data_IF_932673733509
#
_entry.id   IF_932673733509
#
_cell.length_a   1.000
_cell.length_b   1.000
_cell.length_c   1.000
_cell.angle_alpha   90.00
_cell.angle_beta   90.00
_cell.angle_gamma   90.00
#
_symmetry.space_group_name_H-M   'P 1'
#
loop_
_entity.id
_entity.type
_entity.pdbx_description
1 polymer ?
#
# COMPACT_ATOMS: atom_id res chain seq x y z
N UNK A 1 -37.78 -6.13 68.32
CA UNK A 1 -38.87 -5.38 67.74
C UNK A 1 -38.65 -5.09 66.05
N UNK A 2 -38.89 -5.04 65.21
CA UNK A 2 -39.41 -4.63 64.47
C UNK A 2 -38.52 -3.28 63.66
N UNK A 3 -37.45 -3.73 61.99
CA UNK A 3 -37.76 -4.02 60.78
C UNK A 3 -38.34 -2.53 60.63
N UNK A 4 -37.49 -2.39 59.34
CA UNK A 4 -37.29 -1.34 57.99
C UNK A 4 -36.63 -0.14 58.29
N UNK A 5 -35.36 -0.29 56.88
CA UNK A 5 -36.21 -0.92 55.15
C UNK A 5 -34.87 -0.29 55.00
N UNK A 6 -35.25 -1.68 53.95
CA UNK A 6 -33.88 -1.51 52.46
C UNK A 6 -34.85 -1.09 51.58
N UNK A 7 -34.49 0.26 50.97
CA UNK A 7 -35.14 0.44 49.58
C UNK A 7 -34.83 2.06 49.27
N UNK A 8 -33.25 2.47 49.35
CA UNK A 8 -33.07 3.68 48.70
C UNK A 8 -31.62 3.50 47.74
N UNK A 9 -31.10 2.13 47.17
CA UNK A 9 -30.18 1.84 46.29
C UNK A 9 -29.66 1.32 45.17
N UNK A 10 -31.64 1.34 44.54
CA UNK A 10 -31.65 0.83 43.22
C UNK A 10 -32.29 1.76 41.91
N UNK A 11 -31.81 2.85 42.50
CA UNK A 11 -32.51 4.01 41.13
C UNK A 11 -30.89 4.70 41.28
N UNK A 12 -29.84 4.90 41.07
CA UNK A 12 -28.66 5.57 40.79
C UNK A 12 -27.74 5.15 40.20
N UNK A 13 -28.16 3.59 39.72
CA UNK A 13 -27.25 3.05 38.56
C UNK A 13 -28.28 3.05 37.40
N UNK A 14 -29.11 3.00 37.48
CA UNK A 14 -29.89 3.58 35.63
C UNK A 14 -29.57 4.91 34.87
N UNK A 15 -28.90 5.67 35.50
CA UNK A 15 -28.73 6.97 34.58
C UNK A 15 -27.12 7.62 34.00
N UNK A 16 -26.39 6.65 34.88
CA UNK A 16 -24.91 6.15 33.77
C UNK A 16 -24.81 5.79 32.49
N UNK A 17 -25.15 4.91 32.70
CA UNK A 17 -25.23 3.64 31.11
C UNK A 17 -25.91 4.24 30.27
N UNK A 18 -27.14 5.70 30.29
CA UNK A 18 -27.54 6.38 29.31
C UNK A 18 -26.63 7.75 28.39
N UNK A 19 -26.19 8.28 28.98
CA UNK A 19 -24.98 9.45 29.07
C UNK A 19 -23.90 8.55 27.87
N UNK A 20 -23.54 7.75 27.91
CA UNK A 20 -22.12 7.12 27.37
C UNK A 20 -22.65 6.90 25.79
N UNK A 21 -23.50 6.89 25.64
CA UNK A 21 -24.05 6.67 24.16
C UNK A 21 -24.56 7.49 23.23
N UNK A 22 -24.38 8.75 23.55
CA UNK A 22 -24.40 9.77 22.54
C UNK A 22 -23.55 10.75 22.44
N UNK A 23 -22.24 10.28 22.76
CA UNK A 23 -21.15 11.49 22.05
C UNK A 23 -20.32 10.47 21.48
N UNK A 24 -20.74 9.10 20.54
CA UNK A 24 -20.87 8.77 19.24
C UNK A 24 -21.14 9.98 18.09
N UNK A 25 -20.64 11.02 17.95
CA UNK A 25 -20.61 12.00 17.30
C UNK A 25 -20.15 11.25 15.49
N UNK A 26 -21.50 11.39 15.13
CA UNK A 26 -21.04 11.16 13.52
C UNK A 26 -20.10 11.35 12.64
N UNK A 27 -18.71 10.90 12.54
CA UNK A 27 -17.72 11.35 11.96
C UNK A 27 -17.88 11.69 10.49
N UNK A 28 -18.32 12.61 9.71
CA UNK A 28 -19.00 13.16 8.64
C UNK A 28 -17.80 12.35 7.81
N UNK A 29 -18.41 11.30 7.26
CA UNK A 29 -17.82 10.41 6.01
C UNK A 29 -18.01 11.80 4.99
N UNK A 30 -16.95 12.41 4.72
CA UNK A 30 -16.23 13.02 3.63
C UNK A 30 -16.79 12.48 2.36
N UNK A 31 -17.52 12.82 1.54
CA UNK A 31 -18.16 12.19 0.71
C UNK A 31 -16.83 12.18 -0.66
N UNK A 32 -16.01 11.28 -0.37
CA UNK A 32 -14.79 10.86 -1.86
C UNK A 32 -15.97 10.90 -2.49
N UNK A 33 -16.12 11.63 -3.74
CA UNK A 33 -16.87 11.32 -4.94
C UNK A 33 -17.24 10.14 -5.73
N UNK A 34 -18.35 9.40 -5.10
CA UNK A 34 -18.32 7.99 -5.21
C UNK A 34 -18.71 8.13 -7.12
N UNK A 35 -17.40 7.78 -7.56
CA UNK A 35 -17.25 7.65 -8.90
C UNK A 35 -18.04 6.26 -9.19
N UNK A 36 -19.25 6.93 -10.12
CA UNK A 36 -19.94 5.68 -10.93
C UNK A 36 -19.47 5.21 -12.13
N UNK A 37 -19.85 3.96 -12.11
CA UNK A 37 -19.17 3.05 -12.99
C UNK A 37 -19.85 3.85 -14.83
N UNK A 38 -19.72 3.48 -15.62
CA UNK A 38 -20.13 3.65 -16.70
C UNK A 38 -21.13 2.31 -17.41
N UNK A 39 -22.27 2.33 -17.58
CA UNK A 39 -23.17 1.57 -17.89
C UNK A 39 -22.42 0.84 -18.89
N UNK A 40 -22.08 -0.42 -18.86
CA UNK A 40 -21.51 -1.70 -19.88
C UNK A 40 -20.32 -1.72 -19.68
N UNK A 41 -19.05 -1.82 -18.51
CA UNK A 41 -18.09 -1.76 -18.50
C UNK A 41 -17.84 -3.19 -17.24
N UNK A 42 -17.05 -4.36 -17.22
CA UNK A 42 -17.04 -5.35 -16.24
C UNK A 42 -16.93 -4.96 -15.37
N UNK A 43 -17.71 -5.00 -14.10
CA UNK A 43 -17.86 -4.91 -12.78
C UNK A 43 -16.32 -5.50 -12.67
N UNK A 44 -15.60 -4.85 -11.91
CA UNK A 44 -14.09 -5.06 -11.23
C UNK A 44 -14.31 -5.06 -9.73
N UNK A 45 -14.02 -6.17 -8.93
CA UNK A 45 -14.35 -6.50 -7.80
C UNK A 45 -13.71 -5.26 -7.12
N UNK A 46 -14.68 -4.30 -6.05
CA UNK A 46 -13.81 -3.91 -4.79
C UNK A 46 -13.49 -4.83 -3.60
N UNK A 47 -11.88 -4.77 -4.08
CA UNK A 47 -10.82 -5.49 -3.07
C UNK A 47 -10.68 -5.51 -1.82
N UNK A 48 -11.10 -4.34 -1.08
CA UNK A 48 -11.46 -4.46 0.20
C UNK A 48 -12.83 -5.05 0.42
N UNK A 49 -12.75 -6.04 1.34
CA UNK A 49 -13.77 -6.90 1.85
C UNK A 49 -14.17 -5.95 3.06
N UNK A 50 -13.22 -4.41 3.51
CA UNK A 50 -14.22 -4.01 4.68
C UNK A 50 -15.06 -2.86 3.97
N UNK A 51 -15.64 -2.77 2.28
CA UNK A 51 -15.80 -1.39 1.86
C UNK A 51 -15.97 -0.20 2.04
N UNK A 52 -14.48 -0.03 1.66
CA UNK A 52 -13.54 1.12 1.71
C UNK A 52 -12.81 1.79 0.61
N UNK A 53 -13.43 1.41 -0.52
CA UNK A 53 -13.29 1.07 -1.75
C UNK A 53 -12.12 1.20 -2.73
N UNK A 54 -12.01 1.36 -4.07
CA UNK A 54 -11.03 1.32 -4.84
C UNK A 54 -9.70 1.98 -3.63
N UNK A 55 -8.69 1.72 -3.87
CA UNK A 55 -7.44 2.18 -3.56
C UNK A 55 -6.28 2.47 -5.03
N UNK A 56 -5.65 3.87 -4.88
CA UNK A 56 -4.49 4.18 -5.85
C UNK A 56 -3.48 4.46 -5.22
N UNK A 57 -2.57 3.07 -4.90
CA UNK A 57 -1.44 2.58 -4.27
C UNK A 57 -0.14 2.83 -5.01
N UNK A 58 0.62 3.65 -4.48
CA UNK A 58 2.06 4.06 -4.63
C UNK A 58 3.23 3.07 -3.89
N UNK A 59 4.20 2.49 -4.47
CA UNK A 59 4.48 1.56 -3.40
C UNK A 59 6.16 2.81 -3.24
N UNK A 60 6.57 3.07 -2.25
CA UNK A 60 7.77 3.73 -1.90
C UNK A 60 8.92 2.68 -1.13
N UNK A 61 10.11 2.53 -1.89
CA UNK A 61 10.63 1.99 -1.57
C UNK A 61 12.15 2.88 -0.74
N UNK A 62 12.15 1.98 0.18
CA UNK A 62 12.98 2.87 1.23
C UNK A 62 14.12 1.64 1.93
N UNK A 63 14.73 1.17 1.17
CA UNK A 63 16.18 -0.43 2.05
C UNK A 63 16.49 0.69 2.29
N UNK A 64 17.89 0.02 3.21
CA UNK A 64 18.92 0.48 3.59
C UNK A 64 19.96 0.64 2.23
N UNK A 65 20.65 1.93 2.63
CA UNK A 65 21.26 2.50 1.47
C UNK A 65 20.54 3.44 0.31
N UNK A 66 19.58 3.13 0.03
CA UNK A 66 18.12 4.26 -0.50
C UNK A 66 18.27 5.54 -0.73
N UNK A 67 18.59 6.36 -1.28
CA UNK A 67 17.82 7.80 -1.18
C UNK A 67 16.28 8.15 -0.45
N UNK A 68 16.46 9.14 1.29
CA UNK A 68 15.40 8.92 1.68
C UNK A 68 14.43 9.36 1.23
N UNK A 69 13.26 9.32 1.45
CA UNK A 69 11.64 10.06 0.60
C UNK A 69 11.18 11.35 1.89
N UNK A 70 12.19 12.82 1.13
CA UNK A 70 12.07 13.75 1.29
C UNK A 70 10.89 14.44 0.84
N UNK A 71 10.23 15.81 1.39
CA UNK A 71 9.35 16.41 1.08
C UNK A 71 9.17 16.59 0.00
N UNK A 72 10.15 17.36 -0.62
CA UNK A 72 10.28 17.30 -2.06
C UNK A 72 10.19 16.84 -3.22
N UNK A 73 10.34 15.29 -2.80
CA UNK A 73 10.05 14.15 -3.71
C UNK A 73 8.88 13.72 -3.59
N UNK A 74 8.46 13.90 -2.44
CA UNK A 74 6.84 13.09 -1.91
C UNK A 74 5.87 14.23 -2.60
N UNK A 75 5.67 15.23 -2.89
CA UNK A 75 4.82 16.17 -3.34
C UNK A 75 4.47 15.76 -4.65
N UNK A 76 5.48 15.24 -5.56
CA UNK A 76 5.33 14.15 -6.74
C UNK A 76 4.47 13.44 -6.71
N UNK A 77 3.90 12.83 -5.71
CA UNK A 77 3.12 11.48 -5.43
C UNK A 77 1.90 12.06 -4.68
N UNK A 78 1.88 13.08 -3.73
CA UNK A 78 0.77 13.42 -3.30
C UNK A 78 0.53 14.35 -3.85
N UNK A 79 0.47 15.15 -4.67
CA UNK A 79 0.13 16.10 -5.79
C UNK A 79 0.59 15.30 -7.04
N UNK A 80 -0.51 16.12 -7.98
CA UNK A 80 0.15 16.64 -9.50
C UNK A 80 0.79 17.73 -9.67
N UNK A 81 2.21 17.74 -9.47
CA UNK A 81 2.57 19.15 -9.78
C UNK A 81 2.99 19.00 -11.36
N UNK A 82 1.98 20.54 -11.93
CA UNK A 82 2.46 20.88 -13.03
C UNK A 82 4.06 21.80 -13.40
N UNK A 83 4.31 21.64 -14.56
CA UNK A 83 5.53 22.21 -15.35
C UNK A 83 6.48 23.02 -14.96
N UNK A 84 5.60 24.08 -14.14
CA UNK A 84 5.96 25.23 -13.12
C UNK A 84 6.25 24.77 -12.07
N UNK A 85 6.17 23.69 -11.56
CA UNK A 85 6.02 23.29 -9.99
C UNK A 85 5.36 23.57 -9.12
N UNK A 86 4.03 23.72 -9.78
CA UNK A 86 2.92 24.18 -8.75
C UNK A 86 1.94 23.18 -8.92
N UNK A 87 1.63 21.99 -7.50
CA UNK A 87 1.21 21.48 -7.09
C UNK A 87 -0.50 21.63 -7.59
N UNK A 88 -1.69 21.16 -8.69
CA UNK A 88 -2.81 21.60 -8.45
C UNK A 88 -4.11 20.65 -8.68
N UNK A 89 -3.55 19.57 -8.11
CA UNK A 89 -4.69 18.10 -8.01
C UNK A 89 -3.74 17.25 -6.91
N UNK A 90 -4.76 16.61 -6.46
CA UNK A 90 -4.20 15.29 -5.27
C UNK A 90 -4.35 14.09 -6.32
N UNK A 91 -3.02 13.14 -6.09
CA UNK A 91 -2.46 12.51 -7.01
C UNK A 91 -2.63 10.96 -6.23
N UNK A 92 -1.85 10.26 -5.42
CA UNK A 92 -1.98 9.50 -5.06
C UNK A 92 -3.15 9.39 -3.46
N UNK A 93 -3.63 8.31 -3.45
CA UNK A 93 -4.48 8.59 -1.92
C UNK A 93 -4.38 7.70 -1.04
N UNK A 94 -3.27 6.60 -1.38
CA UNK A 94 -2.64 5.15 -0.07
C UNK A 94 -0.82 5.29 -1.17
N UNK A 95 0.01 5.30 0.26
CA UNK A 95 1.10 5.23 -0.18
C UNK A 95 1.55 3.89 0.87
N UNK A 96 1.92 2.63 0.18
CA UNK A 96 2.74 1.85 0.71
C UNK A 96 3.98 1.87 0.96
N UNK A 97 5.00 1.78 1.84
CA UNK A 97 6.04 2.10 2.15
C UNK A 97 6.92 0.62 2.64
N UNK A 98 7.78 0.13 2.13
CA UNK A 98 8.29 -0.80 2.17
C UNK A 98 10.23 -1.02 2.13
N UNK A 99 10.67 -1.92 2.75
CA UNK A 99 11.72 -2.28 2.28
C UNK A 99 12.19 -3.57 1.95
N UNK A 100 13.00 -3.75 1.10
CA UNK A 100 14.19 -5.13 0.83
C UNK A 100 14.85 -5.72 1.49
N UNK A 101 15.81 -4.41 1.99
CA UNK A 101 17.26 -4.60 3.20
C UNK A 101 17.18 -4.03 3.79
N UNK A 102 17.38 -4.32 5.07
CA UNK A 102 17.84 -3.44 6.23
C UNK A 102 19.38 -2.26 5.86
N UNK A 103 19.42 -1.43 7.40
CA UNK A 103 20.55 -0.63 6.90
C UNK A 103 21.72 -1.71 6.86
N UNK A 104 22.01 -2.78 7.37
CA UNK A 104 22.96 -3.50 7.33
C UNK A 104 23.28 -4.07 6.62
N UNK A 105 22.23 -4.05 5.25
CA UNK A 105 21.77 -5.03 3.97
C UNK A 105 21.85 -6.21 3.85
N UNK A 106 21.25 -6.92 5.15
CA UNK A 106 20.30 -8.26 5.72
C UNK A 106 19.04 -7.82 5.16
N UNK A 107 18.10 -9.41 4.30
CA UNK A 107 17.30 -9.57 3.80
C UNK A 107 15.77 -9.24 4.57
N UNK A 108 14.86 -8.59 4.30
CA UNK A 108 13.52 -7.85 4.63
C UNK A 108 13.28 -9.14 3.39
N UNK A 109 12.93 -9.32 2.51
CA UNK A 109 12.65 -10.27 1.75
C UNK A 109 13.66 -11.14 0.92
N UNK A 110 13.35 -12.45 0.98
CA UNK A 110 14.29 -13.50 0.98
C UNK A 110 15.36 -13.35 0.03
N UNK A 111 15.11 -12.99 -1.18
CA UNK A 111 15.58 -13.08 -2.71
C UNK A 111 16.43 -11.81 -2.72
N UNK A 112 16.62 -10.51 -1.54
CA UNK A 112 17.29 -9.80 -1.36
C UNK A 112 18.48 -9.51 -0.62
N UNK A 113 19.28 -9.03 -0.30
CA UNK A 113 20.73 -8.79 0.54
C UNK A 113 21.90 -9.85 1.04
N UNK A 114 21.87 -9.57 1.94
CA UNK A 114 23.20 -10.83 2.50
C UNK A 114 22.73 -11.60 3.50
N UNK A 115 21.13 -12.41 3.46
CA UNK A 115 21.12 -13.25 4.32
C UNK A 115 20.09 -12.61 5.31
N UNK A 116 19.24 -13.45 5.95
CA UNK A 116 17.94 -13.02 6.51
C UNK A 116 18.15 -11.94 7.99
N UNK A 117 17.40 -11.10 8.15
CA UNK A 117 17.18 -9.54 9.10
C UNK A 117 17.46 -10.27 10.52
N UNK A 118 18.00 -9.60 11.53
CA UNK A 118 17.98 -9.91 12.36
C UNK A 118 16.74 -9.09 13.09
N UNK A 119 16.63 -9.08 14.76
CA UNK A 119 16.03 -8.28 15.59
C UNK A 119 16.18 -6.39 15.62
N UNK A 120 17.77 -6.82 15.58
CA UNK A 120 18.42 -4.97 15.35
C UNK A 120 17.84 -4.24 14.10
N UNK A 121 18.18 -5.19 13.13
CA UNK A 121 17.70 -4.68 11.64
C UNK A 121 16.38 -4.03 11.66
N UNK A 122 15.24 -4.71 12.15
CA UNK A 122 13.96 -4.38 12.17
C UNK A 122 13.74 -3.11 12.96
N UNK A 123 14.58 -3.47 14.24
CA UNK A 123 14.08 -2.20 15.13
C UNK A 123 14.98 -1.03 14.53
N UNK A 124 15.97 -0.74 14.12
CA UNK A 124 16.74 0.18 13.57
C UNK A 124 15.63 0.59 12.01
N UNK A 125 14.66 -0.06 11.58
CA UNK A 125 13.91 0.39 10.62
C UNK A 125 13.29 1.19 10.94
N UNK A 126 12.22 0.66 11.91
CA UNK A 126 11.32 1.47 12.57
C UNK A 126 11.75 2.53 12.95
N UNK A 127 13.25 2.75 13.86
CA UNK A 127 13.10 3.61 14.48
C UNK A 127 14.36 5.24 13.56
N UNK A 128 14.96 4.41 12.87
CA UNK A 128 15.64 5.40 11.29
C UNK A 128 14.95 5.99 10.62
N UNK A 129 13.91 4.81 10.04
CA UNK A 129 13.34 5.11 8.54
C UNK A 129 11.96 5.62 8.65
N UNK A 130 11.24 4.53 9.19
CA UNK A 130 9.64 4.78 9.56
C UNK A 130 9.59 6.26 10.63
N UNK A 131 10.06 6.19 11.91
CA UNK A 131 9.51 6.62 12.83
C UNK A 131 10.44 7.73 13.78
N UNK A 132 11.63 7.31 13.43
CA UNK A 132 12.41 8.55 13.57
C UNK A 132 12.68 10.10 13.63
N UNK A 133 13.16 10.77 14.34
CA UNK A 133 12.82 12.98 13.88
C UNK A 133 12.72 13.42 12.47
N UNK A 134 13.58 12.59 11.67
CA UNK A 134 13.85 12.99 10.46
C UNK A 134 13.20 11.43 9.35
N UNK A 135 11.98 10.98 10.04
CA UNK A 135 11.63 9.87 9.38
C UNK A 135 10.64 10.02 8.05
N UNK A 136 10.84 8.75 7.04
CA UNK A 136 9.58 9.00 6.09
C UNK A 136 8.18 9.33 6.10
N UNK A 137 8.40 8.89 7.39
CA UNK A 137 6.59 9.25 7.93
C UNK A 137 6.68 10.83 8.08
N UNK A 138 7.54 11.39 8.88
CA UNK A 138 7.14 12.93 9.24
C UNK A 138 7.38 13.38 7.67
N UNK A 139 8.08 13.07 6.59
CA UNK A 139 8.30 14.03 5.74
C UNK A 139 6.85 13.66 5.22
N UNK A 140 6.62 12.50 5.14
CA UNK A 140 4.96 12.20 4.30
C UNK A 140 4.22 13.04 4.95
N UNK A 141 3.79 13.20 6.41
CA UNK A 141 2.98 14.13 6.96
C UNK A 141 2.77 15.44 6.63
N UNK A 142 4.44 16.21 6.12
CA UNK A 142 4.92 17.23 6.33
C UNK A 142 3.95 17.58 4.79
N UNK A 143 4.98 16.60 3.67
CA UNK A 143 3.68 16.81 2.98
C UNK A 143 3.05 17.06 2.01
N UNK A 144 2.09 16.27 3.17
CA UNK A 144 0.50 16.01 2.84
C UNK A 144 -0.44 17.14 3.68
N UNK A 145 0.22 18.09 4.30
CA UNK A 145 0.21 19.28 4.87
C UNK A 145 0.74 20.33 3.54
N UNK A 146 1.27 20.42 3.58
CA UNK A 146 1.88 21.65 2.91
C UNK A 146 0.51 21.18 1.44
N UNK A 147 1.01 20.03 0.69
CA UNK A 147 -0.38 20.04 -0.50
C UNK A 147 -1.90 20.27 0.42
N UNK A 148 -2.46 20.24 1.27
CA UNK A 148 -3.39 20.37 1.78
C UNK A 148 -3.84 22.19 1.54
N UNK A 149 -2.44 22.93 2.39
CA UNK A 149 -2.31 24.26 2.15
C UNK A 149 -2.76 24.90 0.90
N UNK A 150 -2.20 24.53 -0.27
CA UNK A 150 -2.00 24.89 -1.09
C UNK A 150 -3.24 24.47 -2.36
N UNK A 151 -3.83 23.41 -1.87
CA UNK A 151 -5.00 22.79 -2.68
C UNK A 151 -6.23 23.20 -2.48
N UNK A 152 -5.84 23.42 -1.09
CA UNK A 152 -7.57 24.51 -0.53
C UNK A 152 -8.35 23.47 -0.04
N UNK A 153 -9.09 24.01 1.09
CA UNK A 153 -10.18 23.50 1.76
C UNK A 153 -10.71 22.60 2.59
N UNK A 154 -9.73 21.08 2.29
CA UNK A 154 -10.34 19.85 3.13
C UNK A 154 -9.35 19.62 3.39
N UNK A 155 -9.15 19.11 5.04
CA UNK A 155 -7.93 18.19 5.40
C UNK A 155 -8.26 16.36 4.79
N UNK A 156 -7.69 16.88 3.36
CA UNK A 156 -7.36 15.30 2.85
C UNK A 156 -6.07 14.53 3.60
N UNK A 157 -6.16 13.39 4.25
CA UNK A 157 -5.82 12.25 4.41
C UNK A 157 -5.31 10.90 3.70
N UNK A 158 -3.98 10.89 3.73
CA UNK A 158 -3.53 9.53 2.52
C UNK A 158 -3.40 8.72 3.53
N UNK A 159 -3.69 7.44 3.65
CA UNK A 159 -3.55 6.14 4.21
C UNK A 159 -1.93 5.48 4.00
N UNK A 160 -1.62 4.93 4.97
CA UNK A 160 -0.24 4.18 4.67
C UNK A 160 -0.30 3.14 5.31
N UNK A 161 0.11 2.19 4.19
CA UNK A 161 0.41 0.51 4.47
C UNK A 161 1.79 0.53 4.57
N UNK A 162 1.96 -0.50 5.56
CA UNK A 162 3.64 -0.39 6.20
C UNK A 162 3.93 -1.96 5.77
N UNK A 163 4.98 -2.13 5.51
CA UNK A 163 5.50 -3.87 4.72
C UNK A 163 5.80 -4.48 6.11
N UNK A 164 5.86 -5.83 6.51
CA UNK A 164 5.75 -6.55 7.21
C UNK A 164 7.80 -7.02 6.81
N UNK A 165 8.78 -6.90 7.50
CA UNK A 165 9.93 -7.86 6.78
C UNK A 165 9.40 -9.49 6.94
N UNK A 166 10.20 -10.05 5.85
CA UNK A 166 9.95 -11.49 6.23
C UNK A 166 10.30 -12.26 7.05
N UNK A 167 9.85 -13.09 8.10
CA UNK A 167 10.58 -13.93 9.10
C UNK A 167 11.53 -15.04 8.80
N UNK A 168 12.32 -14.84 8.22
CA UNK A 168 12.97 -16.12 7.47
C UNK A 168 13.30 -16.97 7.97
N UNK A 169 13.29 -18.09 7.99
CA UNK A 169 13.27 -19.36 8.68
C UNK A 169 14.47 -19.72 8.75
N UNK A 170 15.55 -18.97 8.24
CA UNK A 170 17.20 -19.22 7.43
C UNK A 170 18.06 -18.32 9.17
N UNK A 171 16.96 -17.00 9.92
CA UNK A 171 17.17 -16.77 11.31
C UNK A 171 17.29 -17.24 12.54
N UNK A 172 18.42 -18.70 12.37
CA UNK A 172 17.96 -19.79 13.95
C UNK A 172 18.29 -18.71 15.24
N UNK A 173 19.26 -17.69 15.36
CA UNK A 173 19.02 -16.51 15.89
C UNK A 173 19.11 -15.52 15.52
N UNK A 174 17.48 -15.41 15.50
CA UNK A 174 16.60 -13.72 15.39
C UNK A 174 17.23 -12.74 16.12
N UNK A 175 17.47 -13.05 17.68
CA UNK A 175 18.07 -12.10 18.56
C UNK A 175 17.19 -12.07 19.71
N UNK A 176 16.57 -11.00 20.39
CA UNK A 176 16.08 -10.67 22.00
C UNK A 176 14.77 -10.00 21.51
N UNK A 177 13.73 -10.63 21.72
CA UNK A 177 12.50 -9.88 21.79
C UNK A 177 11.80 -9.50 23.35
N UNK A 178 11.30 -8.46 23.83
CA UNK A 178 10.94 -8.76 24.88
C UNK A 178 11.33 -9.84 25.68
N UNK A 179 12.58 -9.67 25.41
CA UNK A 179 13.24 -10.58 26.83
C UNK A 179 13.82 -12.00 26.39
N UNK A 180 12.61 -12.88 25.58
CA UNK A 180 12.80 -13.86 24.32
C UNK A 180 13.52 -13.86 23.45
N UNK A 181 14.75 -14.82 23.38
CA UNK A 181 15.63 -15.24 22.43
C UNK A 181 14.43 -15.92 21.33
N UNK A 182 14.76 -15.64 20.20
CA UNK A 182 13.37 -16.33 19.07
C UNK A 182 14.70 -17.42 18.17
N UNK A 183 13.94 -18.07 17.66
CA UNK A 183 15.01 -19.16 16.78
C UNK A 183 13.82 -19.28 15.83
N UNK A 184 14.10 -18.66 14.22
CA UNK A 184 13.23 -18.92 13.32
C UNK A 184 13.09 -19.83 12.47
N UNK A 185 13.86 -21.27 13.45
CA UNK A 185 13.37 -22.30 12.67
C UNK A 185 11.82 -22.74 12.82
N UNK A 186 11.43 -22.17 13.43
CA UNK A 186 10.28 -22.63 14.41
C UNK A 186 9.21 -21.55 14.23
N UNK A 187 7.99 -21.89 13.86
CA UNK A 187 6.64 -21.44 13.29
C UNK A 187 6.23 -19.96 14.23
N UNK A 188 6.67 -20.62 15.97
CA UNK A 188 5.60 -19.79 16.46
C UNK A 188 6.68 -18.41 16.80
N UNK A 189 7.86 -18.97 16.59
CA UNK A 189 9.35 -17.96 16.85
C UNK A 189 9.09 -16.79 15.59
N UNK A 190 8.61 -17.04 14.82
CA UNK A 190 8.46 -16.24 13.46
C UNK A 190 7.14 -15.21 13.92
N UNK A 191 5.99 -16.04 14.19
CA UNK A 191 4.93 -15.17 14.74
C UNK A 191 4.81 -14.49 15.38
N UNK A 192 5.78 -14.48 16.70
CA UNK A 192 6.05 -13.78 18.02
C UNK A 192 6.81 -12.76 17.33
N UNK A 193 8.03 -12.38 16.73
CA UNK A 193 8.78 -11.73 15.67
C UNK A 193 7.55 -10.83 15.18
N UNK A 194 6.49 -11.63 14.55
CA UNK A 194 5.74 -10.34 13.62
C UNK A 194 4.75 -9.45 14.28
N UNK A 195 4.30 -10.37 15.53
CA UNK A 195 3.36 -9.78 16.80
C UNK A 195 3.89 -8.58 17.67
N UNK A 196 5.51 -8.92 17.81
CA UNK A 196 6.12 -7.48 18.52
C UNK A 196 6.43 -6.44 17.37
N UNK A 197 6.94 -6.52 15.93
CA UNK A 197 6.75 -5.74 14.90
C UNK A 197 5.12 -5.07 14.92
N UNK A 198 4.21 -5.87 14.85
CA UNK A 198 3.13 -5.04 14.66
C UNK A 198 2.72 -3.86 15.80
N UNK A 199 2.88 -4.14 16.93
CA UNK A 199 2.38 -3.96 18.57
C UNK A 199 3.55 -2.69 18.17
N UNK A 200 4.78 -2.59 17.59
CA UNK A 200 5.79 -1.20 17.76
C UNK A 200 5.76 -0.74 16.52
N UNK A 201 5.20 -0.85 15.55
CA UNK A 201 4.09 0.07 14.73
C UNK A 201 3.02 0.90 15.34
N UNK A 202 2.19 0.36 15.85
CA UNK A 202 1.25 1.02 16.09
C UNK A 202 1.28 1.75 17.51
N UNK A 203 2.58 1.62 18.11
CA UNK A 203 2.39 2.43 19.27
C UNK A 203 3.08 3.18 18.86
N UNK A 204 4.06 3.21 18.19
CA UNK A 204 4.85 4.47 17.59
C UNK A 204 4.16 5.73 16.25
N UNK A 205 3.20 4.89 15.81
CA UNK A 205 2.07 5.41 15.05
C UNK A 205 1.25 6.36 15.98
N UNK A 206 0.98 5.71 16.97
CA UNK A 206 -0.23 6.57 17.96
C UNK A 206 0.85 7.54 18.60
N UNK A 207 1.92 7.50 18.79
CA UNK A 207 3.04 8.37 19.52
C UNK A 207 3.41 9.80 18.53
N UNK A 208 3.26 9.24 17.22
CA UNK A 208 3.16 10.24 16.14
C UNK A 208 2.10 11.49 16.19
N UNK A 209 1.23 11.49 16.67
CA UNK A 209 0.24 12.02 16.49
C UNK A 209 -0.14 12.62 14.99
N UNK A 210 -0.03 11.45 13.85
CA UNK A 210 0.32 12.28 12.65
C UNK A 210 -1.83 12.79 12.25
N UNK A 211 -1.91 14.21 11.83
CA UNK A 211 -2.90 15.26 11.59
C UNK A 211 -3.57 13.96 9.98
N UNK A 212 -2.61 14.26 9.20
CA UNK A 212 -3.15 14.34 7.51
C UNK A 212 -2.97 12.52 6.82
N UNK A 213 -2.05 11.78 7.85
CA UNK A 213 -1.82 10.42 7.72
C UNK A 213 -2.95 9.31 8.60
N UNK A 214 -3.12 8.37 8.09
CA UNK A 214 -3.65 7.22 8.91
C UNK A 214 -3.34 5.82 8.42
N UNK A 215 -2.80 5.12 9.56
CA UNK A 215 -2.56 3.52 9.31
C UNK A 215 -3.20 2.85 8.60
N UNK A 216 -2.98 2.38 6.88
CA UNK A 216 -4.06 1.69 6.56
C UNK A 216 -4.21 0.68 5.91
N UNK A 217 -3.14 -0.51 6.71
CA UNK A 217 -2.84 -1.72 6.92
C UNK A 217 -1.34 -2.44 6.64
N UNK A 218 -1.58 -3.59 6.84
CA UNK A 218 0.12 -4.02 6.81
C UNK A 218 -0.20 -4.90 5.62
N UNK A 219 1.26 -5.53 4.71
CA UNK A 219 1.87 -5.70 3.59
C UNK A 219 3.12 -6.46 4.19
N UNK A 220 2.55 -7.64 3.43
CA UNK A 220 3.21 -9.32 3.26
C UNK A 220 4.66 -8.94 2.26
N UNK A 221 5.71 -8.59 2.59
CA UNK A 221 6.91 -8.00 1.70
C UNK A 221 7.04 -9.22 0.46
N UNK A 222 6.73 -10.79 1.09
CA UNK A 222 7.20 -12.19 0.52
C UNK A 222 5.88 -12.02 -0.76
N UNK A 223 6.32 -12.02 -1.81
CA UNK A 223 5.80 -12.10 -2.85
C UNK A 223 5.38 -13.59 -3.79
N UNK A 224 5.47 -14.43 -2.81
CA UNK A 224 4.88 -16.02 -3.09
C UNK A 224 4.91 -16.11 -1.65
N UNK A 225 3.65 -17.25 -1.98
CA UNK A 225 3.00 -17.80 -0.28
C UNK A 225 3.24 -19.78 -0.61
N UNK A 226 4.59 -19.68 -0.13
CA UNK A 226 4.60 -21.53 -0.47
C UNK A 226 4.42 -22.03 0.80
N UNK A 227 3.78 -23.58 0.05
CA UNK A 227 2.90 -23.66 1.55
C UNK A 227 3.73 -24.27 2.57
N UNK A 228 5.05 -24.02 2.89
CA UNK A 228 5.73 -24.03 4.56
C UNK A 228 5.08 -22.79 5.16
N UNK A 229 4.01 -21.51 4.62
CA UNK A 229 3.89 -20.92 4.89
C UNK A 229 2.63 -20.70 5.34
N UNK A 230 2.01 -21.21 5.22
CA UNK A 230 0.45 -21.18 5.15
C UNK A 230 0.21 -21.21 6.91
N UNK A 231 0.21 -21.90 7.70
CA UNK A 231 -0.03 -21.69 9.29
C UNK A 231 1.08 -20.11 9.61
N UNK A 232 2.02 -19.90 9.58
CA UNK A 232 2.03 -18.65 9.16
C UNK A 232 1.65 -17.56 9.09
N UNK A 233 1.05 -17.16 7.89
CA UNK A 233 0.36 -16.57 7.27
C UNK A 233 -1.42 -16.62 7.71
N UNK A 234 -1.92 -17.55 8.33
CA UNK A 234 -3.16 -17.23 9.28
C UNK A 234 -3.00 -16.92 10.20
N UNK A 235 -1.54 -17.10 11.05
CA UNK A 235 -1.38 -16.48 12.32
C UNK A 235 -1.43 -14.62 11.95
N UNK A 236 -0.62 -14.68 11.34
CA UNK A 236 -0.18 -13.30 10.70
C UNK A 236 -1.10 -12.37 10.42
N UNK A 237 -2.80 -12.99 9.63
CA UNK A 237 -3.71 -12.60 9.39
C UNK A 237 -4.42 -12.26 10.53
N UNK A 238 -4.49 -13.33 11.55
CA UNK A 238 -5.33 -13.01 12.91
C UNK A 238 -4.65 -11.95 13.73
N UNK A 239 -3.49 -11.50 13.87
CA UNK A 239 -2.75 -10.43 14.96
C UNK A 239 -2.78 -9.25 13.77
N UNK A 240 -2.91 -9.09 12.59
CA UNK A 240 -2.78 -7.90 12.11
C UNK A 240 -4.72 -7.91 12.15
N UNK A 241 -5.79 -8.81 11.89
CA UNK A 241 -7.19 -8.55 12.44
C UNK A 241 -7.24 -8.19 13.50
N UNK A 242 -6.73 -8.13 14.59
CA UNK A 242 -6.86 -7.99 15.91
C UNK A 242 -6.88 -6.16 16.07
N UNK A 243 -5.86 -5.60 14.98
CA UNK A 243 -5.84 -4.25 15.48
C UNK A 243 -6.99 -3.51 14.15
N UNK A 244 -7.93 -4.40 13.80
CA UNK A 244 -8.94 -3.90 12.75
C UNK A 244 -8.21 -3.40 11.12
N UNK A 245 -7.32 -3.51 11.29
CA UNK A 245 -6.30 -3.30 9.94
C UNK A 245 -6.51 -4.36 8.55
N UNK A 246 -6.38 -3.90 7.34
CA UNK A 246 -6.45 -4.63 6.48
C UNK A 246 -4.93 -5.90 6.21
N UNK A 247 -4.80 -6.89 5.67
CA UNK A 247 -3.84 -7.30 5.59
C UNK A 247 -3.43 -7.82 4.21
N UNK A 248 -2.44 -6.76 3.35
CA UNK A 248 -1.94 -6.85 1.73
C UNK A 248 -1.03 -7.71 1.65
N UNK A 249 -0.99 -7.85 0.04
CA UNK A 249 -0.30 -8.64 -0.56
C UNK A 249 -0.17 -8.66 -2.03
N UNK A 250 1.00 -8.72 -2.48
CA UNK A 250 1.15 -8.40 -3.92
C UNK A 250 1.94 -9.31 -5.00
N UNK A 251 1.52 -10.30 -4.89
CA UNK A 251 1.90 -11.55 -5.59
C UNK A 251 2.06 -11.64 -7.13
N UNK A 252 3.49 -11.45 -7.69
CA UNK A 252 4.18 -12.08 -9.00
C UNK A 252 3.31 -12.81 -9.76
N UNK A 253 3.46 -12.94 -11.18
CA UNK A 253 2.53 -13.56 -11.99
C UNK A 253 2.78 -14.99 -11.94
N UNK A 254 1.85 -15.25 -11.44
CA UNK A 254 1.90 -17.65 -11.30
C UNK A 254 2.87 -17.54 -9.91
N UNK A 255 2.95 -16.77 -8.89
CA UNK A 255 3.44 -17.34 -7.95
C UNK A 255 2.60 -18.20 -7.13
N UNK A 256 3.61 -19.54 -6.33
CA UNK A 256 2.54 -19.94 -5.29
C UNK A 256 1.68 -18.88 -4.61
N UNK A 257 0.59 -19.65 -4.48
CA UNK A 257 -0.33 -19.24 -3.47
C UNK A 257 -1.24 -18.04 -4.01
N UNK A 258 -1.09 -17.78 -5.42
CA UNK A 258 -2.11 -16.37 -5.60
C UNK A 258 -3.39 -16.69 -6.02
N UNK A 259 -3.42 -17.55 -6.10
CA UNK A 259 -4.77 -18.37 -6.69
C UNK A 259 -5.93 -18.93 -5.24
N UNK A 260 -5.12 -18.56 -4.34
CA UNK A 260 -5.96 -18.54 -2.74
C UNK A 260 -5.50 -17.78 -1.64
N UNK A 261 -5.21 -16.43 -2.17
CA UNK A 261 -4.90 -15.86 -1.29
C UNK A 261 -5.95 -15.58 0.17
N UNK A 262 -7.03 -15.43 -0.33
CA UNK A 262 -7.99 -15.76 0.84
C UNK A 262 -8.14 -16.62 1.85
N UNK A 263 -7.90 -17.78 1.23
CA UNK A 263 -7.56 -18.76 1.86
C UNK A 263 -6.59 -18.85 3.41
N UNK A 264 -5.49 -18.26 2.58
CA UNK A 264 -3.98 -17.24 3.48
C UNK A 264 -4.32 -16.35 4.27
N UNK A 265 -5.93 -15.74 4.60
CA UNK A 265 -6.12 -15.05 5.73
C UNK A 265 -5.59 -13.42 4.74
N UNK A 266 -5.43 -13.41 4.15
CA UNK A 266 -4.95 -11.75 3.06
C UNK A 266 -6.61 -11.41 3.10
N UNK A 267 -6.33 -9.44 3.14
CA UNK A 267 -7.70 -8.93 2.74
C UNK A 267 -7.98 -8.24 1.78
N UNK A 268 -6.56 -7.86 1.04
CA UNK A 268 -6.63 -7.46 -0.35
C UNK A 268 -5.12 -8.10 -1.15
N UNK A 269 -5.63 -8.77 -2.29
CA UNK A 269 -4.24 -9.51 -3.51
C UNK A 269 -4.52 -8.19 -4.38
N UNK A 270 -3.30 -7.86 -5.28
CA UNK A 270 -2.80 -7.14 -6.32
C UNK A 270 -2.08 -7.72 -7.06
N UNK A 271 -2.38 -8.27 -8.18
CA UNK A 271 -1.57 -9.42 -9.47
C UNK A 271 -0.59 -8.39 -9.75
N UNK A 272 0.59 -8.63 -9.81
CA UNK A 272 1.98 -8.03 -10.54
C UNK A 272 1.52 -8.92 -12.01
N UNK A 273 1.56 -7.78 -13.03
CA UNK A 273 1.94 -8.73 -15.13
C UNK A 273 2.86 -9.11 -14.60
N UNK A 274 4.06 -8.55 -14.58
CA UNK A 274 5.70 -8.55 -14.35
C UNK A 274 6.08 -8.96 -15.94
N UNK A 275 5.14 -7.40 -17.06
CA UNK A 275 5.24 -7.32 -18.01
C UNK A 275 6.06 -6.69 -18.67
N UNK A 276 6.39 -5.57 -18.00
CA UNK A 276 7.73 -4.77 -17.93
C UNK A 276 8.90 -5.16 -17.96
N UNK A 277 9.28 -6.02 -16.93
CA UNK A 277 10.70 -6.44 -16.21
C UNK A 277 10.43 -7.44 -17.95
N UNK A 278 10.46 -8.48 -17.97
CA UNK A 278 10.48 -9.59 -18.87
C UNK A 278 9.85 -9.35 -20.17
N UNK A 279 10.97 -10.07 -21.26
CA UNK A 279 10.32 -10.39 -22.72
C UNK A 279 9.33 -11.58 -22.48
N UNK A 280 8.39 -11.02 -22.23
CA UNK A 280 7.22 -11.68 -22.79
C UNK A 280 5.85 -10.49 -23.65
N UNK A 281 5.08 -11.24 -24.30
CA UNK A 281 3.98 -10.63 -25.24
C UNK A 281 2.84 -9.65 -24.10
N UNK A 282 2.99 -8.82 -24.93
CA UNK A 282 1.92 -7.89 -24.34
C UNK A 282 0.51 -8.42 -23.77
N UNK A 283 -0.28 -9.58 -24.33
CA UNK A 283 -1.34 -10.21 -23.88
C UNK A 283 -1.24 -11.14 -22.46
N UNK A 284 0.23 -10.94 -22.07
CA UNK A 284 0.51 -10.99 -20.49
C UNK A 284 -0.39 -10.06 -19.78
N UNK A 285 -0.88 -9.12 -20.21
CA UNK A 285 -1.68 -7.68 -19.46
C UNK A 285 -2.87 -8.38 -19.46
N UNK A 286 -3.31 -8.35 -20.10
CA UNK A 286 -4.93 -9.32 -20.70
C UNK A 286 -4.95 -10.49 -19.71
N UNK A 287 -4.01 -11.82 -19.56
CA UNK A 287 -3.71 -12.80 -18.53
C UNK A 287 -3.75 -12.27 -17.29
N UNK A 288 -2.85 -11.07 -16.77
CA UNK A 288 -2.89 -11.05 -15.20
C UNK A 288 -4.33 -9.92 -14.88
N UNK A 289 -4.92 -9.20 -16.26
CA UNK A 289 -6.13 -9.44 -15.64
C UNK A 289 -7.55 -9.55 -15.66
N UNK A 290 -7.39 -10.97 -16.36
CA UNK A 290 -8.20 -11.71 -16.50
C UNK A 290 -7.98 -12.46 -14.97
N UNK A 291 -6.92 -13.14 -14.88
CA UNK A 291 -6.73 -13.43 -13.27
C UNK A 291 -7.04 -12.41 -12.14
N UNK A 292 -6.91 -11.92 -12.08
CA UNK A 292 -6.88 -10.52 -11.01
C UNK A 292 -8.22 -10.43 -11.06
N UNK A 293 -9.43 -10.69 -12.09
CA UNK A 293 -10.91 -10.86 -11.63
C UNK A 293 -11.19 -12.00 -11.38
N UNK A 294 -11.28 -13.14 -11.78
CA UNK A 294 -11.26 -14.17 -11.26
C UNK A 294 -11.14 -14.84 -10.07
N UNK A 295 -9.73 -14.11 -9.63
CA UNK A 295 -9.82 -14.19 -8.00
C UNK A 295 -10.10 -12.85 -7.20
N UNK A 296 -10.90 -11.94 -7.06
CA UNK A 296 -10.68 -10.45 -6.78
C UNK A 296 -9.96 -9.86 -6.52
N UNK A 297 -8.70 -9.73 -7.24
CA UNK A 297 -7.65 -9.67 -6.89
C UNK A 297 -7.19 -8.04 -7.83
N UNK A 298 -6.87 -6.55 -7.56
CA UNK A 298 -5.60 -5.93 -7.80
C UNK A 298 -5.19 -5.72 -8.61
N UNK A 299 -4.67 -4.97 -9.57
CA UNK A 299 -3.63 -5.15 -10.40
C UNK A 299 -2.53 -4.03 -10.03
N UNK A 300 -1.38 -4.63 -10.54
CA UNK A 300 0.02 -3.52 -10.57
C UNK A 300 0.16 -2.81 -11.73
N UNK A 301 0.76 -1.65 -11.52
CA UNK A 301 0.92 -0.86 -12.64
C UNK A 301 2.38 -0.87 -12.53
N UNK A 302 3.68 -1.18 -13.41
CA UNK A 302 4.96 -1.47 -13.31
C UNK A 302 5.67 -0.33 -14.58
N UNK A 303 6.67 0.13 -13.64
CA UNK A 303 7.67 1.13 -14.49
C UNK A 303 8.87 1.01 -13.82
N UNK A 304 9.92 1.04 -14.34
CA UNK A 304 11.23 1.94 -13.84
C UNK A 304 11.76 3.01 -14.80
N UNK A 305 12.95 3.21 -13.97
CA UNK A 305 13.56 4.53 -14.68
C UNK A 305 14.11 4.74 -15.98
N UNK A 306 14.32 3.16 -16.81
CA UNK A 306 14.39 2.49 -17.68
C UNK A 306 13.61 3.61 -18.97
N UNK A 307 12.15 4.30 -18.34
CA UNK A 307 10.99 4.97 -19.08
C UNK A 307 11.82 6.51 -19.50
N UNK A 308 13.00 6.69 -18.76
CA UNK A 308 13.29 8.17 -19.39
C UNK A 308 14.13 7.81 -20.55
N UNK A 309 14.87 7.33 -20.71
CA UNK A 309 15.45 6.94 -21.84
C UNK A 309 15.19 6.28 -22.78
N UNK A 310 14.36 4.89 -22.75
CA UNK A 310 13.84 4.26 -23.68
C UNK A 310 12.28 4.30 -24.10
N UNK A 311 12.29 4.77 -25.52
CA UNK A 311 11.13 4.57 -26.24
C UNK A 311 9.92 3.46 -25.65
N UNK A 312 10.91 2.11 -25.93
CA UNK A 312 10.23 0.90 -25.76
C UNK A 312 9.33 0.95 -24.40
N UNK A 313 10.64 1.16 -23.38
CA UNK A 313 10.37 1.21 -21.81
C UNK A 313 8.44 1.96 -21.78
N UNK A 314 8.81 3.68 -22.36
CA UNK A 314 7.68 3.91 -22.48
C UNK A 314 6.38 3.44 -22.68
N UNK A 315 6.65 2.67 -23.83
CA UNK A 315 5.23 2.06 -24.94
C UNK A 315 4.98 0.79 -24.03
N UNK A 316 5.99 -0.16 -23.53
CA UNK A 316 5.18 -1.10 -22.36
C UNK A 316 4.88 -0.39 -21.28
N UNK A 317 5.08 0.33 -20.73
CA UNK A 317 4.29 0.83 -19.62
C UNK A 317 2.67 1.69 -20.06
N UNK A 318 2.71 2.47 -21.24
CA UNK A 318 1.84 3.04 -21.72
C UNK A 318 0.60 1.63 -22.63
N UNK A 319 0.96 0.31 -22.34
CA UNK A 319 0.15 -0.93 -22.67
C UNK A 319 -0.58 -1.16 -21.07
N UNK A 320 -0.16 -1.28 -19.57
CA UNK A 320 -0.86 -1.20 -18.71
C UNK A 320 -1.76 0.00 -18.83
N UNK A 321 -1.92 1.03 -19.01
CA UNK A 321 -2.67 1.84 -19.01
C UNK A 321 -3.68 1.59 -20.10
N UNK A 322 -3.62 1.64 -21.24
CA UNK A 322 -4.22 0.90 -22.02
C UNK A 322 -5.44 -0.32 -21.18
N UNK A 323 -4.14 -1.30 -21.57
CA UNK A 323 -5.17 -2.40 -20.84
C UNK A 323 -6.46 -1.94 -19.26
N UNK A 324 -5.55 -1.30 -18.95
CA UNK A 324 -6.62 -0.58 -17.65
C UNK A 324 -7.83 -0.32 -18.28
N UNK A 325 -8.17 0.53 -19.68
CA UNK A 325 -8.83 0.90 -20.11
C UNK A 325 -9.55 -0.75 -20.94
N UNK A 326 -8.98 -1.39 -21.43
CA UNK A 326 -9.67 -2.39 -22.19
C UNK A 326 -10.37 -3.60 -21.55
N UNK A 327 -9.52 -3.74 -20.24
CA UNK A 327 -9.97 -4.76 -19.70
C UNK A 327 -10.65 -4.20 -18.00
N UNK A 328 -11.03 -2.90 -18.09
CA UNK A 328 -11.74 -2.41 -17.14
C UNK A 328 -11.03 -1.79 -15.97
N UNK A 329 -10.05 -2.28 -15.80
CA UNK A 329 -9.29 -2.34 -14.20
C UNK A 329 -9.12 -0.56 -13.83
N UNK A 330 -8.90 -0.04 -14.58
CA UNK A 330 -8.86 1.35 -14.33
C UNK A 330 -9.82 1.96 -13.15
N UNK A 331 -11.29 1.64 -13.88
CA UNK A 331 -12.33 2.17 -13.44
C UNK A 331 -13.01 1.47 -12.06
N UNK A 332 -12.26 0.48 -11.13
CA UNK A 332 -12.97 0.08 -10.39
C UNK A 332 -12.62 -0.81 -9.40
N UNK A 333 -11.20 -1.25 -9.65
CA UNK A 333 -9.67 -1.48 -8.94
C UNK A 333 -9.26 -1.27 -7.90
N UNK A 334 -8.95 -2.03 -6.83
CA UNK A 334 -7.54 -1.45 -6.46
C UNK A 334 -6.07 -1.37 -7.02
N UNK A 335 -5.79 -0.59 -7.55
CA UNK A 335 -4.69 -0.11 -8.13
C UNK A 335 -2.83 -0.29 -7.29
N UNK A 336 -2.36 -0.56 -7.38
CA UNK A 336 -0.94 0.01 -6.89
C UNK A 336 0.14 -0.13 -8.82
N UNK A 337 0.97 0.80 -8.03
CA UNK A 337 2.10 1.38 -8.97
C UNK A 337 3.58 0.92 -8.56
N UNK A 338 4.26 0.20 -9.17
CA UNK A 338 5.64 -0.09 -8.95
C UNK A 338 6.43 0.95 -9.68
N UNK A 339 7.53 1.70 -9.63
CA UNK A 339 7.94 2.76 -10.09
C UNK A 339 9.17 3.19 -10.39
N UNK A 340 9.89 2.40 -9.14
CA UNK A 340 11.66 2.68 -8.92
C UNK A 340 11.73 4.30 -8.83
N UNK A 341 10.84 5.57 -8.31
CA UNK A 341 10.93 6.46 -8.32
C UNK A 341 10.99 7.14 -9.84
N UNK A 342 10.61 6.55 -11.04
CA UNK A 342 10.12 6.68 -12.20
C UNK A 342 9.19 8.06 -12.72
N UNK A 343 8.33 8.05 -11.87
CA UNK A 343 7.48 9.40 -11.86
C UNK A 343 8.35 10.46 -11.15
N UNK A 344 8.77 10.45 -10.03
CA UNK A 344 9.56 11.29 -9.81
C UNK A 344 10.41 12.30 -10.96
N UNK A 345 11.07 11.48 -11.38
CA UNK A 345 11.97 12.06 -12.55
C UNK A 345 11.65 12.64 -14.05
N UNK A 346 10.72 12.03 -14.85
CA UNK A 346 9.13 12.28 -15.34
C UNK A 346 8.31 13.21 -14.76
N UNK A 347 8.16 13.56 -13.42
CA UNK A 347 7.23 14.82 -13.37
C UNK A 347 8.61 15.82 -12.83
N UNK A 348 10.03 15.97 -13.46
CA UNK A 348 11.02 16.46 -12.93
C UNK A 348 11.54 16.84 -14.59
N UNK A 349 11.30 16.33 -15.33
CA UNK A 349 11.63 15.94 -16.84
C UNK A 349 11.04 17.56 -17.63
N UNK A 350 12.45 17.88 -17.95
CA UNK A 350 12.18 19.15 -19.42
C UNK A 350 11.61 18.79 -20.45
N UNK A 351 11.73 17.15 -21.26
CA UNK A 351 11.85 16.61 -21.93
C UNK A 351 10.32 16.35 -21.91
N UNK A 352 9.72 16.82 -22.85
CA UNK A 352 7.79 16.95 -23.32
C UNK A 352 7.65 15.66 -23.43
N UNK A 353 8.05 14.05 -23.75
CA UNK A 353 7.90 13.08 -24.35
C UNK A 353 7.92 12.36 -22.54
N UNK A 354 8.97 12.56 -21.63
CA UNK A 354 9.14 12.03 -20.83
C UNK A 354 8.39 12.77 -19.74
N UNK A 355 7.91 14.03 -19.56
CA UNK A 355 6.67 14.91 -18.75
C UNK A 355 5.92 14.27 -18.91
N UNK A 356 5.00 13.76 -20.46
CA UNK A 356 3.93 13.03 -20.47
C UNK A 356 3.71 12.31 -19.45
N UNK A 357 4.59 11.08 -19.32
CA UNK A 357 4.42 10.04 -18.74
C UNK A 357 3.85 10.26 -17.49
N UNK A 358 4.21 11.14 -16.55
CA UNK A 358 4.11 11.92 -15.36
C UNK A 358 2.25 11.90 -15.28
N UNK A 359 2.15 13.03 -16.52
CA UNK A 359 0.86 13.37 -16.48
C UNK A 359 -0.27 12.69 -16.75
N UNK A 360 0.08 11.70 -17.84
CA UNK A 360 -0.85 10.62 -18.21
C UNK A 360 -1.09 9.67 -16.71
N UNK A 361 -0.08 9.62 -16.23
CA UNK A 361 -0.12 8.74 -15.06
C UNK A 361 -1.22 9.07 -14.14
N UNK A 362 -0.98 10.44 -13.76
CA UNK A 362 -2.21 11.32 -13.33
C UNK A 362 -3.82 11.27 -13.79
N UNK A 363 -3.90 11.41 -15.12
CA UNK A 363 -5.07 11.19 -15.99
C UNK A 363 -5.31 9.68 -15.58
N UNK A 364 -4.40 8.43 -15.86
CA UNK A 364 -5.36 7.57 -15.10
C UNK A 364 -5.36 7.02 -13.83
N UNK A 365 -4.76 7.54 -12.77
CA UNK A 365 -4.98 7.31 -11.49
C UNK A 365 -6.29 8.26 -11.15
N UNK A 366 -6.62 9.51 -11.60
CA UNK A 366 -7.53 10.47 -11.49
C UNK A 366 -9.15 9.71 -12.31
N UNK A 367 -8.90 8.48 -13.58
CA UNK A 367 -9.92 7.96 -14.29
C UNK A 367 -10.27 9.02 -15.21
N UNK A 368 -9.38 10.14 -15.88
CA UNK A 368 -9.57 10.37 -16.53
C UNK A 368 -8.86 10.06 -17.82
N UNK A 369 -8.28 9.05 -17.77
CA UNK A 369 -7.34 8.88 -19.29
C UNK A 369 -8.03 8.54 -20.30
N UNK A 370 -7.16 8.74 -21.38
CA UNK A 370 -8.51 7.73 -22.48
C UNK A 370 -7.37 7.44 -23.30
N UNK A 371 -7.64 6.18 -23.82
CA UNK A 371 -6.59 4.99 -24.69
C UNK A 371 -6.54 6.32 -26.36
N UNK A 372 -5.22 6.75 -26.43
CA UNK A 372 -4.96 6.96 -28.08
C UNK A 372 -4.58 6.00 -28.65
N UNK A 373 -5.63 6.29 -29.69
CA UNK A 373 -5.57 5.04 -30.92
C UNK A 373 -4.61 5.49 -32.06
N UNK A 374 -3.81 5.07 -31.68
CA UNK A 374 -2.75 4.89 -32.80
C UNK A 374 -2.94 5.26 -34.12
N UNK A 375 -2.83 6.47 -34.82
CA UNK A 375 -3.19 6.70 -36.52
C UNK A 375 -2.61 5.80 -37.43
N UNK A 376 -2.02 4.69 -36.89
CA UNK A 376 -1.26 4.09 -37.78
C UNK A 376 -2.23 2.83 -38.34
N UNK A 377 -3.64 2.62 -38.03
CA UNK A 377 -4.57 1.57 -38.50
C UNK A 377 -5.57 2.05 -39.52
N UNK A 378 -5.04 3.44 -40.14
CA UNK A 378 -5.72 4.13 -40.95
C UNK A 378 -5.03 3.90 -42.75
N UNK A 379 -4.05 3.35 -42.80
CA UNK A 379 -3.50 3.17 -44.37
C UNK A 379 -3.38 1.46 -44.69
N UNK A 380 -4.35 1.06 -44.53
CA UNK A 380 -5.21 -0.01 -45.11
C UNK A 380 -6.64 0.02 -45.58
N UNK A 381 -6.68 0.80 -46.41
CA UNK A 381 -8.31 0.16 -47.50
C UNK A 381 -7.91 1.12 -49.12
#
# INVERSE_FOLDING_TARGET
MRVRGATAKRRLIGLVAAVLLLICGQVPQTAAARWKPQVGLPEWWDTDARGRGPARIILLYNSGGMPAWTVDRLRYYISHVTADGTPDHWFFDTVLVLALTGESQRSFEPNYGKGPALAEDWQQYLDGRLFGGLSELAALEKAVHEANARLGGSSHVVRVIISIPYPDPRATKFGTVEGKALNFSRAEDRAEAVRWYLREVSRRWSASQFEHLRLGGFYWVREEAPASDDDLLKLVSGLVGRQLLPFYWIPYFGSEGSGKWQELGFDVAIQQPNYFFYDVPPERIDEAARFAREHRMGVEIEMDRRVVNSPERRERYESYLNGGVDQGYLYSGTLAWYDDAALLECGQSKDPAVRRLYDTTYRFVSGKYRKQWSNDARIEK
#
